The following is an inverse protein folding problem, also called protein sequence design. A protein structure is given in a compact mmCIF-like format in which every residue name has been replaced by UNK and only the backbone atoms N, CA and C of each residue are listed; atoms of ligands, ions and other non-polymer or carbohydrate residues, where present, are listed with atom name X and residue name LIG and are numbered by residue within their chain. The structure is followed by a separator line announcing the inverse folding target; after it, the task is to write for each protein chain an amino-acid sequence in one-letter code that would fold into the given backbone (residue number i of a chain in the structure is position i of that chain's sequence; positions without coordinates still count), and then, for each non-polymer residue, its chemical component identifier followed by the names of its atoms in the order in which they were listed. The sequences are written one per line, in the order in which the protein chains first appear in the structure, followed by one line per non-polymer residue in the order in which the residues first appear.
data_IF_344651947473
#
_entry.id   IF_344651947473
#
_cell.length_a   1.000
_cell.length_b   1.000
_cell.length_c   1.000
_cell.angle_alpha   90.00
_cell.angle_beta   90.00
_cell.angle_gamma   90.00
#
_symmetry.space_group_name_H-M   'P 1'
#
loop_
_entity.id
_entity.type
_entity.pdbx_description
1 polymer ?
#
# COMPACT_ATOMS: atom_id res chain seq x y z
N UNK A 1 -12.56 -12.51 -0.17
CA UNK A 1 -10.91 -13.29 -0.22
C UNK A 1 -11.00 -14.62 -0.89
N UNK A 2 -10.24 -14.64 -1.69
CA UNK A 2 -10.15 -16.15 -2.54
C UNK A 2 -8.69 -16.66 -1.40
N UNK A 3 -8.86 -18.02 -0.64
CA UNK A 3 -7.56 -18.35 -0.02
C UNK A 3 -6.55 -18.17 -0.87
N UNK A 4 -5.23 -17.42 -1.74
CA UNK A 4 -4.56 -17.81 -2.40
C UNK A 4 -3.50 -19.39 -1.89
N UNK A 5 -4.21 -20.05 -2.67
CA UNK A 5 -2.86 -21.64 -2.45
C UNK A 5 -1.35 -21.22 -2.28
N UNK A 6 -1.04 -21.89 -1.14
CA UNK A 6 0.02 -22.11 -0.87
C UNK A 6 1.05 -22.23 -2.24
N UNK A 7 2.13 -21.14 -2.11
CA UNK A 7 2.96 -21.19 -3.43
C UNK A 7 4.05 -22.64 -3.04
N UNK A 8 4.51 -23.11 -4.13
CA UNK A 8 5.85 -23.83 -4.29
C UNK A 8 6.84 -22.87 -3.27
N UNK A 9 7.96 -22.90 -2.75
CA UNK A 9 9.22 -22.44 -2.38
C UNK A 9 10.00 -21.68 -3.50
N UNK A 10 10.19 -22.67 -4.74
CA UNK A 10 10.74 -21.96 -5.64
C UNK A 10 9.70 -20.84 -6.24
N UNK A 11 8.56 -20.85 -6.66
CA UNK A 11 7.68 -19.43 -7.19
C UNK A 11 7.68 -18.21 -6.16
N UNK A 12 7.92 -18.77 -4.61
CA UNK A 12 7.62 -18.04 -3.80
C UNK A 12 9.64 -16.95 -4.13
N UNK A 13 10.29 -17.55 -4.06
CA UNK A 13 11.43 -17.27 -4.02
C UNK A 13 11.80 -16.09 -5.36
N UNK A 14 11.09 -16.79 -6.27
CA UNK A 14 11.24 -15.68 -8.05
C UNK A 14 10.18 -14.39 -7.53
N UNK A 15 9.26 -14.21 -6.66
CA UNK A 15 8.43 -13.47 -6.65
C UNK A 15 9.59 -12.43 -5.45
N UNK A 16 9.94 -12.43 -4.62
CA UNK A 16 11.02 -12.24 -3.60
C UNK A 16 11.62 -11.58 -4.45
N UNK A 17 12.54 -12.21 -5.25
CA UNK A 17 13.79 -11.50 -6.05
C UNK A 17 12.95 -10.81 -7.41
N UNK A 18 11.66 -10.68 -7.36
CA UNK A 18 11.13 -9.93 -8.24
C UNK A 18 10.95 -8.25 -8.05
N UNK A 19 10.12 -8.29 -7.05
CA UNK A 19 10.27 -6.79 -6.36
C UNK A 19 11.20 -5.91 -6.61
N UNK A 20 12.31 -6.05 -5.98
CA UNK A 20 13.58 -4.78 -6.63
C UNK A 20 13.17 -4.25 -7.97
N UNK A 21 13.44 -5.30 -8.51
CA UNK A 21 14.07 -5.15 -10.13
C UNK A 21 12.49 -4.32 -11.18
N UNK A 22 11.46 -4.82 -10.59
CA UNK A 22 10.16 -3.99 -10.79
C UNK A 22 9.89 -2.60 -10.32
N UNK A 23 10.43 -2.29 -9.01
CA UNK A 23 10.15 -1.35 -8.34
C UNK A 23 11.43 -0.05 -9.04
N UNK A 24 12.85 -0.75 -9.31
CA UNK A 24 13.67 0.45 -9.37
C UNK A 24 13.56 0.56 -10.88
N UNK A 25 13.43 -0.34 -12.08
CA UNK A 25 13.43 -0.33 -13.45
C UNK A 25 12.03 0.22 -14.23
N UNK A 26 10.59 -0.23 -13.22
CA UNK A 26 9.53 -0.52 -13.71
C UNK A 26 9.36 -1.71 -14.60
N UNK A 27 8.40 -1.67 -14.64
CA UNK A 27 7.46 -2.70 -16.15
C UNK A 27 8.64 -3.32 -16.96
N UNK A 28 8.75 -2.54 -17.98
CA UNK A 28 9.64 -2.58 -19.10
C UNK A 28 11.14 -2.82 -18.56
N UNK A 29 11.54 -1.83 -18.01
CA UNK A 29 13.24 -2.34 -17.81
C UNK A 29 13.59 -3.36 -16.54
N UNK A 30 12.36 -4.21 -16.08
CA UNK A 30 12.55 -5.05 -15.14
C UNK A 30 13.22 -6.27 -16.06
N UNK A 31 13.69 -7.04 -15.71
CA UNK A 31 14.62 -8.12 -16.34
C UNK A 31 14.69 -9.65 -16.04
N UNK A 32 14.23 -10.24 -16.79
CA UNK A 32 13.38 -11.90 -16.22
C UNK A 32 14.98 -12.59 -16.29
N UNK A 33 16.12 -12.12 -16.85
CA UNK A 33 17.38 -12.80 -16.93
C UNK A 33 18.02 -12.37 -15.28
N UNK A 34 17.54 -11.04 -14.85
CA UNK A 34 18.58 -10.87 -13.88
C UNK A 34 17.36 -11.39 -12.51
N UNK A 35 16.44 -11.49 -12.66
CA UNK A 35 15.76 -11.97 -11.55
C UNK A 35 15.85 -13.57 -11.90
N UNK A 36 16.04 -14.53 -12.58
CA UNK A 36 16.40 -16.20 -12.87
C UNK A 36 18.01 -16.08 -12.33
N UNK A 37 19.20 -15.45 -12.52
CA UNK A 37 20.23 -15.34 -11.85
C UNK A 37 20.13 -14.99 -10.69
N UNK A 38 19.58 -14.27 -9.99
CA UNK A 38 19.11 -13.56 -8.91
C UNK A 38 18.62 -14.82 -7.66
N UNK A 39 18.01 -16.07 -8.33
CA UNK A 39 17.49 -17.19 -7.69
C UNK A 39 18.01 -18.41 -8.13
N UNK A 40 19.38 -18.20 -8.88
CA UNK A 40 20.12 -19.23 -8.92
C UNK A 40 19.52 -20.02 -9.93
N UNK A 41 18.38 -19.98 -10.91
CA UNK A 41 17.79 -20.68 -11.95
C UNK A 41 18.43 -20.06 -13.21
N UNK A 42 17.96 -20.88 -14.81
CA UNK A 42 18.31 -20.21 -16.11
C UNK A 42 17.03 -19.88 -16.17
N UNK A 43 17.14 -18.48 -17.31
CA UNK A 43 15.64 -18.11 -17.56
C UNK A 43 14.65 -18.87 -18.03
N UNK A 44 14.77 -20.14 -18.45
CA UNK A 44 14.07 -21.01 -18.92
C UNK A 44 13.29 -21.49 -18.17
N UNK A 45 13.93 -21.96 -16.94
CA UNK A 45 13.30 -22.52 -15.86
C UNK A 45 12.24 -21.84 -14.93
N UNK A 46 12.49 -20.28 -15.23
CA UNK A 46 11.78 -19.14 -14.90
C UNK A 46 10.08 -19.39 -15.49
N UNK A 47 10.54 -19.80 -16.63
CA UNK A 47 8.94 -20.46 -17.08
C UNK A 47 7.85 -21.62 -16.95
N UNK A 48 8.61 -22.14 -15.94
CA UNK A 48 8.32 -23.15 -15.69
C UNK A 48 7.30 -22.88 -14.86
N UNK A 49 7.10 -21.76 -14.06
CA UNK A 49 6.29 -21.08 -12.87
C UNK A 49 5.78 -20.48 -13.28
N UNK A 50 5.82 -19.57 -13.73
CA UNK A 50 5.47 -18.13 -14.75
C UNK A 50 5.78 -17.94 -15.83
N UNK A 51 4.09 -18.02 -16.70
CA UNK A 51 3.63 -18.14 -18.27
C UNK A 51 3.83 -17.19 -18.73
N UNK A 52 4.31 -15.73 -18.09
CA UNK A 52 4.87 -14.40 -18.71
C UNK A 52 5.67 -13.59 -17.53
N UNK A 53 6.40 -12.26 -18.01
CA UNK A 53 6.66 -11.51 -16.94
C UNK A 53 5.41 -10.79 -16.25
N UNK A 54 4.04 -10.95 -17.41
CA UNK A 54 3.12 -9.83 -16.27
C UNK A 54 2.09 -10.76 -15.70
N UNK A 55 2.39 -12.19 -15.50
CA UNK A 55 1.82 -13.09 -14.39
C UNK A 55 2.92 -13.21 -13.46
N UNK A 56 4.06 -12.65 -13.53
CA UNK A 56 5.05 -12.55 -12.35
C UNK A 56 4.39 -10.76 -11.62
N UNK A 57 4.50 -9.88 -12.27
CA UNK A 57 4.10 -8.79 -12.25
C UNK A 57 2.96 -8.31 -11.19
N UNK A 58 1.53 -9.24 -11.69
CA UNK A 58 0.47 -9.20 -11.31
C UNK A 58 0.14 -10.50 -9.71
N UNK A 59 1.30 -10.86 -9.70
CA UNK A 59 1.52 -12.04 -8.36
C UNK A 59 1.92 -10.46 -7.56
N UNK A 60 2.75 -10.00 -7.69
CA UNK A 60 3.38 -8.77 -7.12
C UNK A 60 2.57 -7.90 -6.68
N UNK A 61 1.82 -7.73 -7.67
CA UNK A 61 0.77 -6.71 -6.91
C UNK A 61 -0.40 -7.31 -5.89
N UNK A 62 -0.64 -8.42 -6.17
CA UNK A 62 -1.57 -8.57 -5.51
C UNK A 62 -0.56 -9.04 -3.88
N UNK A 63 0.66 -9.57 -3.67
CA UNK A 63 1.21 -9.85 -2.33
C UNK A 63 1.60 -8.62 -1.64
N UNK A 64 1.81 -7.52 -2.66
CA UNK A 64 1.45 -6.06 -2.01
C UNK A 64 0.51 -5.52 -1.55
N UNK A 65 -0.62 -5.94 -2.01
CA UNK A 65 -2.06 -5.47 -1.47
C UNK A 65 -2.13 -6.28 -0.49
N UNK A 66 -1.51 -7.64 0.12
CA UNK A 66 -2.35 -8.45 0.58
C UNK A 66 -1.81 -7.85 2.04
N UNK A 67 -0.20 -7.70 1.76
CA UNK A 67 1.00 -7.34 2.72
C UNK A 67 0.25 -6.30 3.56
N UNK A 68 -0.13 -5.10 2.88
CA UNK A 68 0.07 -3.34 3.00
C UNK A 68 -1.59 -3.80 4.03
N UNK A 69 -2.81 -4.38 3.11
CA UNK A 69 -3.75 -4.39 4.10
C UNK A 69 -4.13 -5.09 5.21
N UNK A 70 -3.15 -6.24 5.08
CA UNK A 70 -2.65 -6.47 6.48
C UNK A 70 -2.29 -5.53 7.40
N UNK A 71 -1.38 -4.97 6.94
CA UNK A 71 -0.49 -3.81 8.36
C UNK A 71 -1.31 -2.26 8.40
N UNK A 72 -2.44 -2.36 7.41
CA UNK A 72 -3.51 -1.22 7.80
C UNK A 72 -3.97 -2.21 9.07
N UNK A 73 -4.78 -2.73 8.68
CA UNK A 73 -6.12 -3.56 9.70
C UNK A 73 -4.80 -3.89 11.01
N UNK A 74 -3.77 -3.94 11.39
CA UNK A 74 -2.95 -4.34 12.90
C UNK A 74 -2.62 -2.65 13.10
N UNK A 75 -2.33 -1.70 12.12
CA UNK A 75 -2.39 -0.36 12.71
C UNK A 75 -3.78 0.32 13.36
N UNK A 76 -4.71 0.13 12.64
CA UNK A 76 -5.88 0.36 13.05
C UNK A 76 -6.54 -0.40 14.88
N UNK A 77 -6.15 -2.04 14.33
CA UNK A 77 -6.40 -2.63 15.80
C UNK A 77 -5.50 -2.31 16.75
N UNK A 78 -4.18 -1.98 16.67
CA UNK A 78 -3.43 -1.66 17.91
C UNK A 78 -3.94 -0.47 18.96
N UNK A 79 -4.09 -0.41 20.21
CA UNK A 79 -3.85 0.15 21.17
C UNK A 79 -3.03 1.21 21.11
N UNK A 80 -3.25 2.49 20.62
CA UNK A 80 -2.24 3.10 20.77
C UNK A 80 -2.03 4.81 21.59
N UNK A 81 -1.11 5.46 22.27
CA UNK A 81 -1.31 6.78 22.65
C UNK A 81 -2.25 7.90 21.89
N UNK A 82 -2.21 7.55 20.34
CA UNK A 82 -2.84 8.70 19.65
C UNK A 82 -4.20 8.33 19.83
N UNK A 83 -4.56 9.40 19.73
CA UNK A 83 -6.32 10.18 20.12
C UNK A 83 -7.01 10.29 18.50
N UNK A 84 -6.87 10.66 17.99
CA UNK A 84 -7.39 10.39 16.24
C UNK A 84 -7.27 9.76 15.57
N UNK A 85 -8.73 9.07 15.16
CA UNK A 85 -8.99 8.51 14.42
C UNK A 85 -7.76 7.72 12.97
N UNK A 86 -6.91 6.35 13.08
CA UNK A 86 -6.19 6.32 11.89
C UNK A 86 -4.74 6.83 12.52
N UNK A 87 -4.66 7.65 12.91
CA UNK A 87 -3.28 8.45 13.33
C UNK A 87 -1.98 7.66 13.53
N UNK A 88 -1.72 6.36 14.27
CA UNK A 88 -0.97 5.69 14.34
C UNK A 88 -0.90 5.04 13.13
N UNK A 89 -1.44 4.58 11.94
CA UNK A 89 -1.17 4.34 10.79
C UNK A 89 -0.26 5.33 9.69
N UNK A 90 -0.48 6.82 10.11
CA UNK A 90 0.85 8.33 9.57
C UNK A 90 1.33 7.77 10.15
N UNK A 91 1.47 7.68 11.31
CA UNK A 91 3.12 8.01 11.69
C UNK A 91 3.54 6.66 12.11
N UNK A 92 3.13 5.25 11.54
CA UNK A 92 4.03 4.42 10.86
C UNK A 92 4.37 4.05 9.41
N UNK A 93 3.76 4.54 8.59
CA UNK A 93 4.00 4.88 7.11
C UNK A 93 5.09 5.22 6.77
N UNK A 94 5.97 5.74 7.11
CA UNK A 94 7.51 6.60 6.60
C UNK A 94 7.83 5.17 6.80
N UNK A 95 8.06 5.00 7.82
CA UNK A 95 8.74 3.59 8.24
C UNK A 95 8.77 1.98 7.78
N UNK A 96 7.20 2.20 7.27
CA UNK A 96 6.50 1.08 6.52
C UNK A 96 7.10 1.13 5.12
N UNK A 97 6.96 2.64 4.60
CA UNK A 97 7.41 2.81 3.41
C UNK A 97 9.35 2.40 3.44
N UNK A 98 10.03 2.41 4.39
CA UNK A 98 11.45 2.48 4.40
C UNK A 98 11.73 1.02 4.61
N UNK A 99 11.06 0.07 5.47
CA UNK A 99 11.58 -1.50 5.51
C UNK A 99 10.56 -2.35 4.64
N UNK A 100 9.35 -1.89 3.59
CA UNK A 100 8.86 -2.47 3.02
C UNK A 100 8.88 -2.80 1.60
N UNK A 101 9.07 -3.51 0.77
CA UNK A 101 9.57 -3.12 -0.56
C UNK A 101 7.59 -3.34 -1.02
N UNK A 102 7.16 -3.80 -0.63
CA UNK A 102 5.74 -4.04 -0.85
C UNK A 102 4.73 -2.94 -0.91
N UNK A 103 4.93 -1.64 0.29
CA UNK A 103 4.13 -0.50 0.22
C UNK A 103 5.21 0.39 -0.92
N UNK A 104 6.37 0.31 -0.96
CA UNK A 104 7.09 1.13 -2.23
C UNK A 104 6.37 0.64 -3.47
N UNK A 105 6.06 -0.13 -3.78
CA UNK A 105 6.04 -1.25 -4.73
C UNK A 105 4.35 -0.88 -4.99
N UNK A 106 3.13 -1.48 -4.31
CA UNK A 106 1.81 -0.45 -4.30
C UNK A 106 1.67 1.05 -4.52
N UNK A 107 2.43 2.00 -4.12
CA UNK A 107 2.42 3.45 -4.34
C UNK A 107 3.19 3.67 -5.25
N UNK A 108 4.05 3.21 -6.00
CA UNK A 108 4.59 3.40 -7.24
C UNK A 108 3.61 3.04 -8.26
N UNK A 109 2.92 2.03 -8.24
CA UNK A 109 2.31 1.32 -9.48
C UNK A 109 1.07 2.33 -9.31
N UNK A 110 0.27 2.63 -8.22
CA UNK A 110 -0.75 3.63 -8.24
C UNK A 110 -0.83 4.85 -9.06
N UNK A 111 0.51 5.59 -8.56
CA UNK A 111 1.14 6.79 -9.79
C UNK A 111 1.98 6.44 -10.90
N UNK A 112 2.26 5.65 -11.19
CA UNK A 112 3.45 5.24 -12.54
C UNK A 112 2.90 3.34 -13.09
N UNK A 113 1.71 3.35 -12.90
CA UNK A 113 1.06 1.88 -13.70
C UNK A 113 1.91 1.70 -14.94
N UNK A 114 2.38 0.53 -15.58
CA UNK A 114 2.77 0.21 -17.06
C UNK A 114 1.23 0.20 -17.73
N UNK A 115 1.76 1.00 -18.77
CA UNK A 115 0.34 1.53 -19.53
C UNK A 115 -0.43 0.06 -19.59
N UNK A 116 0.04 -1.00 -20.14
CA UNK A 116 -0.66 -2.23 -20.88
C UNK A 116 -1.38 -2.83 -19.21
N UNK A 117 -1.26 -2.15 -18.16
CA UNK A 117 -1.61 -2.78 -17.06
C UNK A 117 -2.32 -1.49 -15.85
N UNK A 118 -2.84 -0.37 -16.50
CA UNK A 118 -3.00 0.60 -15.60
C UNK A 118 -3.97 0.06 -15.27
N UNK A 119 -5.24 -0.31 -15.54
CA UNK A 119 -6.76 -0.47 -15.29
C UNK A 119 -6.88 -1.74 -14.63
N UNK A 120 -5.26 -2.96 -14.33
CA UNK A 120 -5.11 -3.66 -13.03
C UNK A 120 -4.68 -3.11 -11.87
N UNK A 121 -3.77 -2.25 -12.35
CA UNK A 121 -2.77 -1.68 -11.25
C UNK A 121 -3.94 -0.79 -10.64
N UNK A 122 -4.88 0.04 -11.20
CA UNK A 122 -6.18 1.00 -10.41
C UNK A 122 -6.71 0.29 -9.78
N UNK A 123 -7.08 -1.17 -9.97
CA UNK A 123 -8.21 -2.37 -9.36
C UNK A 123 -7.91 -1.88 -8.31
N UNK A 124 -6.14 -2.77 -8.73
CA UNK A 124 -5.89 -2.82 -7.10
C UNK A 124 -5.32 -2.09 -6.22
N UNK A 125 -4.99 -0.54 -6.63
CA UNK A 125 -5.10 0.32 -5.54
C UNK A 125 -6.40 1.20 -4.97
N UNK A 126 -7.51 0.54 -5.89
CA UNK A 126 -8.85 0.59 -5.50
C UNK A 126 -8.93 -0.17 -4.36
N UNK A 127 -8.53 -1.13 -4.42
CA UNK A 127 -8.84 -2.32 -3.00
C UNK A 127 -8.61 -1.98 -1.51
N UNK A 128 -6.80 -1.47 -2.03
CA UNK A 128 -6.03 -0.62 -1.11
C UNK A 128 -7.01 0.25 -0.04
N UNK A 129 -7.48 1.10 -1.09
CA UNK A 129 -8.54 2.46 -0.41
C UNK A 129 -9.71 2.01 0.22
N UNK A 130 -10.04 1.15 -0.26
CA UNK A 130 -11.36 0.30 -0.04
C UNK A 130 -11.16 0.23 1.51
N UNK A 131 -9.72 -0.93 1.96
CA UNK A 131 -9.54 -1.24 3.41
C UNK A 131 -9.53 -0.14 4.10
N UNK A 132 -8.83 0.93 3.53
CA UNK A 132 -8.12 1.97 4.55
C UNK A 132 -10.03 2.56 5.09
N UNK A 133 -10.58 3.10 4.14
CA UNK A 133 -12.06 3.63 3.77
C UNK A 133 -12.57 2.64 4.91
N UNK A 134 -12.75 1.18 5.08
CA UNK A 134 -13.17 0.63 6.15
C UNK A 134 -12.68 0.71 7.25
N UNK A 135 -11.65 0.86 7.82
CA UNK A 135 -10.64 1.31 8.82
C UNK A 135 -11.26 2.37 10.00
N UNK A 136 -10.80 3.14 9.00
CA UNK A 136 -10.97 4.76 9.25
C UNK A 136 -12.87 5.36 9.77
N UNK A 137 -13.81 4.35 8.87
CA UNK A 137 -15.04 4.43 9.16
C UNK A 137 -15.40 3.40 10.20
N UNK A 138 -14.98 2.62 10.62
CA UNK A 138 -14.77 1.45 12.21
C UNK A 138 -14.69 2.70 12.77
N UNK A 139 -13.24 3.16 12.62
CA UNK A 139 -12.88 3.83 13.98
C UNK A 139 -13.55 5.70 14.25
N UNK A 140 -14.03 5.56 13.23
CA UNK A 140 -14.92 6.99 13.38
C UNK A 140 -16.33 6.61 14.05
N UNK A 141 -16.73 5.06 14.34
CA UNK A 141 -18.29 4.39 14.68
C UNK A 141 -18.66 5.54 16.08
N UNK A 142 -17.80 5.60 17.45
CA UNK A 142 -17.83 6.73 18.41
C UNK A 142 -18.25 7.71 18.19
N UNK A 143 -18.27 8.53 17.64
CA UNK A 143 -18.47 9.70 16.92
C UNK A 143 -20.23 10.09 16.18
N UNK A 144 -20.76 9.01 15.88
CA UNK A 144 -22.37 8.64 15.35
C UNK A 144 -22.59 9.78 13.94
N UNK A 145 -21.55 9.51 13.61
CA UNK A 145 -21.62 10.95 12.29
C UNK A 145 -23.02 9.83 11.28
N UNK A 146 -23.46 10.92 10.94
CA UNK A 146 -24.70 10.32 9.77
C UNK A 146 -23.61 10.18 8.59
N UNK A 147 -24.45 9.49 7.19
CA UNK A 147 -23.54 8.79 6.30
C UNK A 147 -22.59 10.05 4.99
N UNK A 148 -23.32 11.17 5.67
CA UNK A 148 -22.71 12.44 4.45
C UNK A 148 -21.34 13.02 5.68
N UNK A 149 -21.45 12.88 6.77
CA UNK A 149 -20.55 12.90 7.88
C UNK A 149 -19.33 12.07 7.58
N UNK A 150 -19.46 11.07 7.96
CA UNK A 150 -18.81 9.89 7.74
C UNK A 150 -17.95 9.78 6.40
N UNK A 151 -18.53 9.72 5.64
CA UNK A 151 -17.90 9.88 3.76
C UNK A 151 -17.20 11.38 3.84
N UNK A 152 -17.53 12.17 4.75
CA UNK A 152 -16.45 13.40 4.14
C UNK A 152 -15.19 13.64 5.25
N UNK A 153 -15.32 12.73 6.56
CA UNK A 153 -14.27 12.73 7.83
C UNK A 153 -13.56 11.50 7.00
N UNK A 154 -14.12 10.49 6.25
CA UNK A 154 -13.03 9.61 5.65
C UNK A 154 -12.42 9.98 4.43
N UNK A 155 -12.98 11.03 3.70
CA UNK A 155 -12.22 11.20 2.33
C UNK A 155 -11.17 12.67 2.72
N UNK A 156 -11.23 13.25 3.83
CA UNK A 156 -10.40 13.82 4.39
C UNK A 156 -9.02 12.86 4.99
N UNK A 157 -9.30 11.92 5.94
CA UNK A 157 -8.33 10.93 6.05
C UNK A 157 -7.20 10.27 5.04
N UNK A 158 -8.03 9.97 3.70
CA UNK A 158 -7.19 9.70 2.73
C UNK A 158 -6.59 10.79 2.27
N UNK A 159 -7.19 11.80 2.20
CA UNK A 159 -6.06 13.01 1.75
C UNK A 159 -5.78 13.47 2.39
N UNK A 160 -4.98 12.81 3.68
CA UNK A 160 -4.06 12.81 4.65
C UNK A 160 -2.83 11.83 4.04
N UNK A 161 -3.00 10.68 3.55
CA UNK A 161 -2.88 9.72 3.17
C UNK A 161 -1.82 9.86 1.53
N UNK A 162 -2.73 10.43 0.80
CA UNK A 162 -2.35 11.17 -0.50
C UNK A 162 -1.32 12.12 -0.40
N UNK A 163 -0.95 12.89 0.53
CA UNK A 163 -0.82 14.06 1.03
C UNK A 163 1.06 13.11 1.61
N UNK A 164 0.95 12.70 2.13
CA UNK A 164 1.82 11.50 2.92
C UNK A 164 2.33 10.81 2.03
N UNK A 165 1.54 10.67 0.85
CA UNK A 165 2.19 9.39 -0.06
C UNK A 165 3.22 9.79 -0.97
N UNK A 166 2.90 10.94 -1.77
CA UNK A 166 3.31 11.89 -2.45
C UNK A 166 4.47 12.84 -2.52
N UNK A 167 4.65 13.12 -0.76
CA UNK A 167 6.51 12.85 -0.34
C UNK A 167 7.18 12.54 -0.13
N UNK A 168 6.84 11.06 0.44
CA UNK A 168 7.85 9.53 -0.13
C UNK A 168 8.12 9.22 -1.37
N UNK A 169 7.48 9.55 -2.42
CA UNK A 169 7.69 9.26 -3.94
C UNK A 169 8.62 10.12 -4.15
N UNK A 170 8.13 12.14 -4.26
CA UNK A 170 9.21 13.03 -4.90
C UNK A 170 10.38 13.77 -3.89
N UNK A 171 9.82 13.56 -2.15
CA UNK A 171 10.53 14.91 -2.07
C UNK A 171 11.16 14.37 -0.39
N UNK A 172 12.56 14.57 -0.76
CA UNK A 172 13.22 14.39 -0.03
C UNK A 172 13.52 15.27 1.77
N UNK A 173 12.96 14.38 2.86
CA UNK A 173 13.37 14.84 4.31
C UNK A 173 11.94 15.98 4.47
N UNK A 174 11.27 15.84 3.51
CA UNK A 174 9.65 16.42 4.10
C UNK A 174 8.46 15.82 4.88
N UNK A 175 8.83 14.23 4.87
CA UNK A 175 7.71 14.03 5.55
C UNK A 175 7.27 14.28 6.94
N UNK A 176 8.06 14.71 7.71
CA UNK A 176 8.07 14.99 8.56
C UNK A 176 6.72 16.27 9.06
N UNK A 177 7.41 17.30 8.57
CA UNK A 177 6.85 18.03 8.51
C UNK A 177 5.62 18.33 7.26
N UNK A 178 5.10 17.75 6.77
CA UNK A 178 4.01 17.23 5.90
C UNK A 178 2.98 16.74 7.21
N UNK A 179 3.67 15.86 7.70
CA UNK A 179 2.70 14.56 8.65
C UNK A 179 2.26 15.71 9.51
N UNK A 180 3.16 16.77 10.25
CA UNK A 180 2.60 17.73 11.34
C UNK A 180 1.49 18.74 10.91
N UNK A 181 1.77 18.99 9.61
CA UNK A 181 1.05 19.70 8.63
C UNK A 181 -0.90 19.52 8.86
N UNK A 182 -0.58 18.18 8.18
CA UNK A 182 -1.70 17.37 7.83
C UNK A 182 -2.33 16.76 9.22
N UNK A 183 -1.49 16.40 10.52
CA UNK A 183 -2.28 16.12 11.42
C UNK A 183 -2.83 17.20 12.18
N UNK A 184 -2.15 18.32 11.90
CA UNK A 184 -2.36 19.43 12.43
C UNK A 184 -4.24 19.86 12.27
N UNK A 185 -4.51 19.66 11.52
CA UNK A 185 -5.49 19.81 10.21
C UNK A 185 -7.07 18.79 10.35
N UNK A 186 -6.33 17.54 10.58
CA UNK A 186 -6.91 16.75 10.85
C UNK A 186 -7.64 16.60 12.54
N UNK A 187 -6.47 16.96 13.24
CA UNK A 187 -7.14 16.55 14.64
C UNK A 187 -8.17 18.19 15.00
N UNK A 188 -8.12 18.93 14.12
CA UNK A 188 -8.89 20.43 14.48
C UNK A 188 -10.21 20.00 13.93
N UNK A 189 -10.36 19.12 12.92
CA UNK A 189 -11.63 18.89 12.44
C UNK A 189 -12.22 17.74 13.32
N UNK A 190 -11.37 16.51 13.96
CA UNK A 190 -11.69 15.27 15.02
C UNK A 190 -12.29 15.98 16.10
N UNK A 191 -11.61 17.40 16.41
CA UNK A 191 -12.16 17.97 18.06
C UNK A 191 -13.30 18.40 18.22
N UNK A 192 -13.93 19.30 16.97
CA UNK A 192 -14.95 19.51 16.81
C UNK A 192 -16.16 18.56 16.67
N UNK A 193 -16.05 17.24 16.61
CA UNK A 193 -16.60 15.97 16.75
C UNK A 193 -17.20 15.37 17.93
N UNK A 194 -17.89 15.73 18.24
CA UNK A 194 -18.84 15.20 19.94
C UNK A 194 -18.58 13.66 20.09
N UNK A 195 -17.48 13.00 20.67
CA UNK A 195 -17.82 11.73 21.18
C UNK A 195 -19.27 11.50 22.33
N UNK A 196 -20.05 10.91 21.54
CA UNK A 196 -21.21 10.41 22.11
C UNK A 196 -21.29 8.80 23.12
#
# INVERSE_FOLDING_TARGET
MQSHKPRSSAKQRIIDAAFEPFFMHGYEGASLSDIAKAVGIRKASLYTHFASKEAIFLELLQDALESECAFIKLCFATVSEFTAPGEAYCHAFEARYESAITLRFLIRMAYAAPVNLTDTSAATFNVYIEVLTEQIQLALQPYQLDSTQLELYSDAYLGVIDSLSVELLYAEGLYERRLKAMLMLYHTAIEQLDKK
#
